data_IF_553696685126
#
_entry.id   IF_553696685126
#
_cell.length_a   1.000
_cell.length_b   1.000
_cell.length_c   1.000
_cell.angle_alpha   90.00
_cell.angle_beta   90.00
_cell.angle_gamma   90.00
#
_symmetry.space_group_name_H-M   'P 1'
#
loop_
_entity.id
_entity.type
_entity.pdbx_description
1 polymer ?
#
# COMPACT_ATOMS: atom_id res chain seq x y z
N UNK A 1 -33.78 6.44 -9.57
CA UNK A 1 -32.98 6.91 -8.95
C UNK A 1 -30.93 7.17 -9.49
N UNK A 2 -30.63 7.94 -10.24
CA UNK A 2 -29.20 7.84 -10.10
C UNK A 2 -28.78 7.72 -8.73
N UNK A 3 -28.14 6.89 -8.19
CA UNK A 3 -27.51 7.15 -6.90
C UNK A 3 -25.64 7.75 -7.31
N UNK A 4 -25.73 9.22 -6.73
CA UNK A 4 -24.75 9.14 -6.74
C UNK A 4 -23.40 9.06 -6.17
N UNK A 5 -22.20 8.49 -6.67
CA UNK A 5 -21.42 7.17 -6.08
C UNK A 5 -20.55 8.12 -5.52
N UNK A 6 -19.95 9.72 -4.92
CA UNK A 6 -18.83 10.39 -4.36
C UNK A 6 -19.84 11.05 -3.77
N UNK A 7 -20.09 11.70 -2.83
CA UNK A 7 -20.34 13.08 -1.78
C UNK A 7 -19.87 14.18 -3.01
N UNK A 8 -21.16 15.00 -2.81
CA UNK A 8 -21.20 16.24 -3.76
C UNK A 8 -20.02 17.26 -3.49
N UNK A 9 -19.84 17.44 -1.79
CA UNK A 9 -18.76 18.00 -1.44
C UNK A 9 -17.47 17.87 -1.60
N UNK A 10 -16.69 18.88 -1.56
CA UNK A 10 -15.21 18.27 -1.31
C UNK A 10 -14.23 18.65 -2.12
N UNK A 11 -13.10 18.29 -2.15
CA UNK A 11 -12.30 18.47 -3.19
C UNK A 11 -11.66 17.13 -3.91
N UNK A 12 -10.74 16.86 -5.28
CA UNK A 12 -10.07 15.68 -5.65
C UNK A 12 -8.74 15.77 -5.10
N UNK A 13 -8.38 14.70 -4.06
CA UNK A 13 -7.09 15.07 -3.92
C UNK A 13 -5.98 13.81 -4.73
N UNK A 14 -5.06 13.61 -5.31
CA UNK A 14 -4.70 12.99 -5.63
C UNK A 14 -3.56 12.30 -4.92
N UNK A 15 -3.04 11.25 -4.66
CA UNK A 15 -2.12 10.59 -3.94
C UNK A 15 -1.35 8.86 -4.70
N UNK A 16 -0.18 8.81 -4.22
CA UNK A 16 0.09 7.67 -4.57
C UNK A 16 0.60 6.46 -3.18
N UNK A 17 -0.19 5.48 -3.18
CA UNK A 17 0.05 4.78 -1.64
C UNK A 17 1.14 3.83 -1.69
N UNK A 18 2.14 3.76 -2.83
CA UNK A 18 2.64 2.73 -2.56
C UNK A 18 4.05 3.51 -2.87
N UNK A 19 5.21 3.27 -2.54
CA UNK A 19 6.60 4.28 -2.82
C UNK A 19 7.49 4.00 -1.59
N UNK A 20 8.78 3.80 -2.12
CA UNK A 20 10.03 4.19 -1.69
C UNK A 20 11.40 4.84 -1.33
N UNK A 21 11.91 4.77 -0.84
CA UNK A 21 12.70 5.81 -0.93
C UNK A 21 14.47 5.36 0.11
N UNK A 22 15.35 6.29 0.12
CA UNK A 22 16.44 5.39 0.39
C UNK A 22 16.76 4.98 1.75
N UNK A 23 15.51 5.09 2.65
CA UNK A 23 15.26 4.38 3.94
C UNK A 23 15.17 2.87 3.81
N UNK A 24 14.20 2.35 3.01
CA UNK A 24 14.57 0.83 2.64
C UNK A 24 15.70 0.97 1.25
N UNK A 25 15.42 1.02 -0.15
CA UNK A 25 15.95 0.41 -1.17
C UNK A 25 15.63 1.22 -2.19
N UNK A 26 14.48 2.06 -2.28
CA UNK A 26 14.57 3.15 -2.99
C UNK A 26 15.63 4.51 -3.14
N UNK A 27 16.48 4.75 -4.35
CA UNK A 27 17.09 5.79 -4.58
C UNK A 27 17.13 7.10 -4.15
N UNK A 28 15.81 7.54 -4.33
CA UNK A 28 15.68 9.15 -4.05
C UNK A 28 15.53 8.97 -2.53
N UNK A 29 16.41 9.91 -1.92
CA UNK A 29 15.68 10.54 -0.67
C UNK A 29 14.29 11.00 -0.10
N UNK A 30 13.90 10.78 1.13
CA UNK A 30 12.21 11.45 0.85
C UNK A 30 12.05 12.40 0.50
N UNK A 31 12.83 13.66 1.17
CA UNK A 31 12.52 14.66 0.13
C UNK A 31 12.76 15.22 -1.08
N UNK A 32 13.50 14.28 -1.70
CA UNK A 32 13.21 14.68 -3.46
C UNK A 32 12.42 13.79 -3.69
N UNK A 33 11.70 12.59 -3.37
CA UNK A 33 10.83 11.91 -3.66
C UNK A 33 9.47 12.87 -3.49
N UNK A 34 9.06 13.65 -2.51
CA UNK A 34 8.39 14.42 -1.63
C UNK A 34 8.38 15.49 -2.95
N UNK A 35 9.22 16.14 -3.21
CA UNK A 35 9.56 17.06 -4.56
C UNK A 35 9.14 16.47 -5.61
N UNK A 36 9.42 15.74 -5.99
CA UNK A 36 8.83 15.06 -7.01
C UNK A 36 7.24 14.51 -7.51
N UNK A 37 6.83 14.18 -6.45
CA UNK A 37 5.83 14.02 -6.65
C UNK A 37 4.40 15.40 -6.48
N UNK A 38 4.87 15.98 -5.38
CA UNK A 38 4.52 17.46 -5.27
C UNK A 38 4.54 18.36 -6.53
N UNK A 39 5.23 18.41 -7.78
CA UNK A 39 5.93 18.63 -8.59
C UNK A 39 4.91 18.35 -9.98
N UNK A 40 4.00 17.19 -9.33
CA UNK A 40 3.12 16.40 -10.54
C UNK A 40 1.78 16.87 -10.22
N UNK A 41 1.34 17.37 -9.06
CA UNK A 41 0.17 18.10 -8.76
C UNK A 41 -0.46 16.51 -7.45
N UNK A 42 0.60 15.74 -6.86
CA UNK A 42 -0.10 14.86 -5.90
C UNK A 42 -0.40 15.53 -4.54
N UNK A 43 -1.11 15.36 -3.96
CA UNK A 43 -1.79 16.09 -2.52
C UNK A 43 -0.99 14.98 -1.21
N UNK A 44 -0.88 13.76 -1.42
CA UNK A 44 -0.71 13.27 -0.59
C UNK A 44 0.28 11.97 -1.07
N UNK A 45 1.49 11.36 -0.19
CA UNK A 45 2.26 9.96 -0.33
C UNK A 45 2.00 9.23 0.86
N UNK A 46 2.06 7.35 0.73
CA UNK A 46 2.88 7.00 1.66
C UNK A 46 3.87 6.16 1.57
N UNK A 47 5.26 6.45 2.15
CA UNK A 47 5.75 5.51 2.44
C UNK A 47 5.86 4.77 2.77
N UNK A 48 5.65 3.60 2.13
CA UNK A 48 5.68 2.25 2.18
C UNK A 48 6.72 1.23 2.35
N UNK A 49 8.15 1.89 2.92
CA UNK A 49 9.51 1.28 3.10
C UNK A 49 9.24 -0.14 3.41
N UNK A 50 10.31 -1.45 3.17
CA UNK A 50 10.43 -2.43 3.22
C UNK A 50 10.52 -2.43 4.65
N UNK A 51 9.71 -3.35 5.29
CA UNK A 51 9.82 -3.71 7.03
C UNK A 51 10.26 -2.54 7.84
N UNK A 52 9.81 -1.27 7.42
CA UNK A 52 10.36 0.23 7.96
C UNK A 52 9.24 0.60 7.82
N UNK A 53 8.75 1.18 9.42
CA UNK A 53 7.79 2.21 9.83
C UNK A 53 7.85 3.55 9.74
N UNK A 54 7.59 4.14 8.51
CA UNK A 54 7.54 5.52 8.11
C UNK A 54 7.13 6.77 8.36
N UNK A 55 7.02 7.67 9.25
CA UNK A 55 6.23 8.47 9.61
C UNK A 55 7.20 10.05 9.27
N UNK A 56 6.97 10.73 8.42
CA UNK A 56 7.49 11.82 8.36
C UNK A 56 6.42 13.13 8.07
N UNK A 57 5.47 13.26 8.51
CA UNK A 57 5.00 14.22 8.99
C UNK A 57 5.01 15.43 9.24
N UNK A 58 5.64 15.27 10.30
CA UNK A 58 6.15 16.59 11.09
C UNK A 58 7.10 17.30 10.15
N UNK A 59 7.97 16.28 9.22
CA UNK A 59 9.14 17.45 8.52
C UNK A 59 8.41 17.48 6.80
N UNK A 60 7.04 17.31 6.43
CA UNK A 60 7.16 17.49 4.97
C UNK A 60 5.44 17.82 5.25
N UNK A 61 4.39 17.47 6.09
CA UNK A 61 3.04 18.33 5.84
C UNK A 61 3.03 19.52 5.50
N UNK A 62 2.00 20.02 5.34
CA UNK A 62 2.03 21.24 4.79
C UNK A 62 0.64 21.60 4.64
N UNK A 63 -0.23 22.77 4.14
CA UNK A 63 -1.64 22.85 3.92
C UNK A 63 -1.72 22.38 2.11
N UNK A 64 -0.90 21.85 1.48
CA UNK A 64 -1.17 21.26 0.48
C UNK A 64 -0.53 20.07 -0.26
N UNK A 65 0.09 19.19 0.56
CA UNK A 65 0.46 18.05 0.80
C UNK A 65 0.38 17.47 2.19
N UNK A 66 0.25 16.15 2.12
CA UNK A 66 0.76 14.89 3.57
C UNK A 66 0.88 13.86 3.44
N UNK A 67 1.60 13.44 4.08
CA UNK A 67 1.90 11.91 4.31
C UNK A 67 1.12 11.24 4.97
N UNK A 68 0.89 9.56 4.53
CA UNK A 68 0.20 8.46 5.28
C UNK A 68 1.52 8.00 5.50
N UNK A 69 1.28 7.72 7.22
CA UNK A 69 2.79 6.72 7.83
C UNK A 69 2.24 5.61 7.55
N UNK A 70 3.32 4.43 7.24
CA UNK A 70 2.98 3.69 6.62
C UNK A 70 4.12 2.63 6.64
N UNK A 71 4.19 1.45 6.22
CA UNK A 71 5.33 -0.01 5.92
C UNK A 71 4.97 -0.58 4.82
N UNK A 72 6.05 -1.32 3.88
CA UNK A 72 5.51 -2.77 3.69
C UNK A 72 6.38 -3.78 4.07
N UNK A 73 5.34 -4.40 5.06
CA UNK A 73 5.81 -5.77 5.34
C UNK A 73 5.77 -7.22 4.64
N UNK A 74 7.08 -7.55 4.80
CA UNK A 74 7.33 -8.71 4.21
C UNK A 74 7.04 -10.49 5.13
N UNK A 75 6.79 -11.30 4.02
CA UNK A 75 6.60 -12.50 3.87
C UNK A 75 7.23 -13.89 2.87
N UNK A 76 8.38 -14.21 3.21
CA UNK A 76 9.66 -15.05 2.17
C UNK A 76 9.38 -16.20 2.20
N UNK A 77 9.32 -17.04 0.75
CA UNK A 77 9.20 -18.81 1.17
C UNK A 77 11.18 -18.28 0.10
N UNK A 78 11.83 -19.19 0.54
CA UNK A 78 12.62 -19.28 0.01
C UNK A 78 13.07 -20.82 -0.55
N UNK A 79 13.90 -21.44 -1.57
CA UNK A 79 14.64 -22.56 -1.99
C UNK A 79 15.12 -23.03 -0.67
N UNK A 80 15.02 -24.43 -0.26
CA UNK A 80 16.07 -25.35 0.94
C UNK A 80 17.83 -25.06 1.03
N UNK A 81 18.17 -24.82 0.11
CA UNK A 81 19.51 -23.95 -0.19
C UNK A 81 19.76 -22.75 -0.05
N UNK A 82 18.65 -21.45 0.55
CA UNK A 82 18.47 -20.06 0.50
C UNK A 82 18.74 -19.71 -0.65
N UNK A 83 18.91 -20.05 -1.61
CA UNK A 83 19.38 -18.81 -2.85
C UNK A 83 18.45 -18.43 -3.80
N UNK A 84 17.49 -18.59 -3.80
CA UNK A 84 16.42 -17.69 -4.39
C UNK A 84 15.46 -18.03 -3.71
N UNK A 85 14.21 -16.46 -3.86
CA UNK A 85 12.93 -16.23 -3.48
C UNK A 85 11.76 -17.10 -4.26
N UNK A 86 10.78 -18.00 -3.74
CA UNK A 86 10.17 -18.78 -4.44
C UNK A 86 8.87 -17.61 -4.67
N UNK A 87 8.26 -16.95 -3.47
CA UNK A 87 7.39 -16.81 -3.42
C UNK A 87 7.73 -15.68 -2.31
N UNK A 88 6.80 -14.39 -2.49
CA UNK A 88 6.72 -13.22 -1.27
C UNK A 88 5.60 -12.88 -1.35
N UNK A 89 4.44 -12.57 -0.31
CA UNK A 89 4.01 -11.69 0.31
C UNK A 89 4.14 -10.14 0.76
N UNK A 90 3.75 -9.34 0.08
CA UNK A 90 4.00 -7.92 0.76
C UNK A 90 2.54 -7.18 0.99
N UNK A 91 2.61 -7.02 2.18
CA UNK A 91 1.26 -6.07 2.62
C UNK A 91 1.58 -4.76 3.54
N UNK A 92 0.64 -3.92 2.91
CA UNK A 92 1.08 -2.61 3.59
C UNK A 92 0.33 -2.27 4.97
N UNK A 93 1.27 -2.15 5.69
CA UNK A 93 0.40 -1.33 6.65
C UNK A 93 0.01 0.35 6.79
N UNK A 94 -0.74 0.96 6.45
CA UNK A 94 -1.12 2.21 6.48
C UNK A 94 -1.74 2.89 7.79
N UNK A 95 -1.00 4.26 8.64
CA UNK A 95 -1.69 4.22 9.70
C UNK A 95 -3.06 4.08 9.62
N UNK A 96 -4.34 3.81 10.09
CA UNK A 96 -5.50 4.56 10.26
C UNK A 96 -5.59 5.48 11.06
N UNK A 97 -7.47 5.95 10.87
CA UNK A 97 -7.83 6.94 11.86
C UNK A 97 -8.20 6.50 12.72
N UNK A 98 -8.49 7.94 13.82
CA UNK A 98 -8.29 7.75 15.36
C UNK A 98 -8.84 6.57 15.90
N UNK A 99 -9.59 6.17 15.63
CA UNK A 99 -10.29 4.89 16.04
C UNK A 99 -9.46 3.75 16.16
N UNK A 100 -8.73 3.46 14.98
CA UNK A 100 -8.11 2.58 14.64
C UNK A 100 -6.92 2.60 15.88
N UNK A 101 -5.99 3.97 15.97
CA UNK A 101 -4.97 3.94 16.45
C UNK A 101 -5.37 3.56 17.85
N UNK A 102 -6.19 4.82 18.27
CA UNK A 102 -6.89 4.98 20.09
C UNK A 102 -6.77 2.74 20.24
N UNK A 103 -7.74 2.23 19.15
CA UNK A 103 -7.72 0.74 19.42
C UNK A 103 -6.02 0.12 19.82
N UNK A 104 -5.20 0.69 18.88
CA UNK A 104 -3.82 -0.22 19.25
C UNK A 104 -3.26 0.10 20.22
N UNK A 105 -3.88 1.53 21.15
CA UNK A 105 -3.00 2.14 22.19
C UNK A 105 -1.33 1.81 22.05
N UNK A 106 -0.90 2.15 22.75
CA UNK A 106 0.61 1.67 23.44
C UNK A 106 1.07 0.36 22.16
N UNK A 107 0.60 -0.20 21.61
CA UNK A 107 0.96 -1.09 20.76
C UNK A 107 1.02 -0.32 18.68
N UNK A 108 0.77 0.73 18.96
CA UNK A 108 0.63 1.96 17.82
C UNK A 108 1.96 1.45 17.08
N UNK A 109 2.45 1.91 16.17
CA UNK A 109 3.55 1.56 15.23
C UNK A 109 4.13 3.12 15.21
N UNK A 110 5.90 3.15 15.60
CA UNK A 110 6.66 4.44 15.83
C UNK A 110 7.48 4.61 14.68
N UNK A 111 7.41 5.81 13.99
CA UNK A 111 8.73 5.94 13.45
C UNK A 111 10.10 5.74 13.46
N UNK A 112 10.83 4.72 12.46
CA UNK A 112 11.75 3.92 12.59
C UNK A 112 11.99 2.69 13.29
N UNK A 113 10.24 2.37 13.47
CA UNK A 113 10.54 0.71 14.25
C UNK A 113 10.27 -0.78 13.17
N UNK A 114 11.51 -1.59 12.82
CA UNK A 114 11.32 -2.53 12.27
C UNK A 114 10.92 -4.12 12.63
N UNK A 115 9.90 -4.06 11.09
CA UNK A 115 9.25 -5.02 11.68
C UNK A 115 10.17 -6.11 10.57
N UNK A 116 10.39 -7.40 12.17
CA UNK A 116 10.92 -8.38 11.39
C UNK A 116 10.26 -9.30 10.08
N UNK A 117 10.78 -9.23 8.99
CA UNK A 117 10.50 -10.18 7.82
C UNK A 117 9.94 -11.77 8.30
N UNK A 118 9.34 -12.13 8.09
CA UNK A 118 9.01 -13.56 8.09
C UNK A 118 9.46 -14.88 6.30
N UNK A 119 10.45 -15.40 7.67
CA UNK A 119 11.27 -16.42 6.58
C UNK A 119 10.50 -18.08 6.50
N UNK A 120 10.23 -18.88 5.54
CA UNK A 120 9.82 -19.80 5.62
C UNK A 120 11.01 -20.32 4.72
N UNK A 121 11.37 -21.83 4.73
CA UNK A 121 12.01 -22.64 3.62
C UNK A 121 10.80 -23.93 3.25
N UNK A 122 10.32 -24.14 4.08
CA UNK A 122 9.49 -25.58 4.03
C UNK A 122 8.26 -25.12 4.82
N UNK A 123 7.05 -25.93 5.00
CA UNK A 123 5.70 -25.65 5.76
C UNK A 123 4.91 -23.83 5.44
N UNK A 124 4.86 -23.38 4.12
CA UNK A 124 4.50 -22.62 3.45
C UNK A 124 2.87 -22.89 3.40
N UNK A 125 2.25 -22.01 4.24
CA UNK A 125 0.85 -21.66 4.12
C UNK A 125 0.13 -20.73 3.46
N UNK A 126 0.45 -20.43 2.23
CA UNK A 126 0.82 -18.80 1.82
C UNK A 126 -0.71 -17.64 2.74
N UNK A 127 -1.91 -18.78 2.78
CA UNK A 127 -3.31 -17.78 3.32
C UNK A 127 -3.37 -17.47 4.53
N UNK A 128 -2.31 -18.49 5.47
CA UNK A 128 -2.53 -18.07 7.08
C UNK A 128 -1.02 -17.30 6.69
N UNK A 129 -0.07 -17.16 6.02
CA UNK A 129 1.28 -16.68 6.24
C UNK A 129 0.76 -15.18 6.69
N UNK A 130 -0.18 -14.75 4.77
CA UNK A 130 -0.85 -13.35 4.71
C UNK A 130 -1.51 -12.82 5.23
N UNK A 131 -2.57 -13.69 6.37
CA UNK A 131 -3.42 -13.34 7.16
C UNK A 131 -2.68 -12.81 8.47
N UNK A 132 -1.88 -13.68 9.06
CA UNK A 132 -0.67 -13.17 10.50
C UNK A 132 -0.14 -11.98 10.19
N UNK A 133 0.20 -11.62 8.47
CA UNK A 133 1.22 -10.75 8.48
C UNK A 133 -0.18 -9.51 8.65
N UNK A 134 -1.10 -9.58 7.88
CA UNK A 134 -2.01 -8.10 8.06
C UNK A 134 -2.61 -8.05 9.62
N UNK A 135 -2.86 -9.24 10.01
CA UNK A 135 -3.30 -9.01 11.86
C UNK A 135 -2.55 -8.51 12.40
N UNK A 136 -1.38 -9.24 12.28
CA UNK A 136 -0.06 -7.96 12.94
C UNK A 136 -0.05 -6.21 12.25
N UNK A 137 -0.37 -6.27 11.51
CA UNK A 137 -0.22 -4.66 11.06
C UNK A 137 -1.74 -4.42 11.88
N UNK A 138 -2.46 -4.47 11.91
CA UNK A 138 -3.83 -4.39 11.96
C UNK A 138 -4.03 -4.03 13.71
N UNK A 139 -3.55 -4.82 14.48
CA UNK A 139 -3.49 -4.72 15.75
C UNK A 139 -2.52 -3.71 16.24
N UNK A 140 -1.65 -3.15 15.00
CA UNK A 140 -0.83 -2.03 15.47
C UNK A 140 -1.49 -0.79 14.91
N UNK A 141 -2.20 -0.55 14.65
CA UNK A 141 -3.24 0.96 14.11
C UNK A 141 -3.02 0.43 12.85
N UNK A 142 -2.86 0.00 12.14
CA UNK A 142 -3.23 0.04 10.31
C UNK A 142 -4.48 -0.21 9.96
N UNK A 143 -4.85 0.31 9.17
CA UNK A 143 -5.61 -1.01 8.04
C UNK A 143 -4.65 -0.94 6.71
N UNK A 144 -4.81 -2.72 6.38
CA UNK A 144 -4.02 -3.56 5.31
C UNK A 144 -4.20 -3.44 3.94
N UNK A 145 -3.47 -3.18 2.86
CA UNK A 145 -3.53 -3.67 1.54
C UNK A 145 -2.66 -4.78 1.21
N UNK A 146 -3.11 -5.76 -0.03
CA UNK A 146 -2.06 -7.18 -0.17
C UNK A 146 -1.81 -6.26 -1.91
N UNK A 147 -0.68 -6.37 -1.72
CA UNK A 147 0.29 -5.90 -2.50
C UNK A 147 0.87 -6.66 -3.59
N UNK A 148 1.02 -6.29 -5.45
CA UNK A 148 1.10 -6.79 -6.75
C UNK A 148 1.51 -8.42 -6.66
N UNK A 149 0.61 -9.33 -6.50
CA UNK A 149 0.31 -10.97 -6.14
C UNK A 149 0.96 -11.35 -7.10
N UNK A 150 1.02 -11.14 -8.80
CA UNK A 150 1.51 -11.37 -9.73
C UNK A 150 2.84 -11.10 -9.84
N UNK A 151 3.58 -10.68 -9.18
CA UNK A 151 4.83 -10.17 -9.10
C UNK A 151 5.76 -11.12 -8.16
N UNK A 152 4.11 -11.13 -6.58
CA UNK A 152 5.13 -11.80 -5.66
C UNK A 152 4.85 -13.40 -6.15
N UNK A 153 4.46 -13.87 -7.43
CA UNK A 153 4.50 -15.31 -7.77
C UNK A 153 3.47 -15.76 -6.66
N UNK A 154 2.31 -15.47 -6.21
CA UNK A 154 1.28 -16.15 -5.11
C UNK A 154 0.25 -16.44 -6.21
N UNK A 155 -0.43 -17.76 -5.52
CA UNK A 155 -1.78 -18.27 -6.52
C UNK A 155 -2.97 -17.60 -5.72
N UNK A 156 -3.85 -18.10 -6.06
CA UNK A 156 -5.37 -16.93 -5.94
C UNK A 156 -5.67 -17.69 -4.59
N UNK A 157 -5.38 -18.73 -4.71
CA UNK A 157 -5.91 -19.59 -3.16
C UNK A 157 -5.18 -19.00 -1.64
N UNK A 158 -3.67 -18.22 -2.27
CA UNK A 158 -3.51 -17.68 -0.77
C UNK A 158 -4.25 -16.37 -0.99
N UNK A 159 -4.69 -15.76 -1.41
CA UNK A 159 -4.84 -14.14 -1.44
C UNK A 159 -6.62 -14.42 -1.39
N UNK A 160 -7.40 -15.59 -1.89
CA UNK A 160 -8.63 -15.05 -1.95
C UNK A 160 -9.70 -15.14 -0.83
N UNK A 161 -9.11 -15.59 -0.03
CA UNK A 161 -9.82 -16.10 1.61
C UNK A 161 -9.49 -15.10 2.47
N UNK A 162 -8.34 -14.16 2.14
CA UNK A 162 -8.24 -13.29 3.11
C UNK A 162 -9.04 -12.04 3.62
N UNK A 163 -8.83 -12.48 4.93
CA UNK A 163 -10.31 -11.50 6.28
C UNK A 163 -9.65 -10.03 6.35
N UNK A 164 -10.50 -9.27 6.24
CA UNK A 164 -10.39 -7.71 7.07
C UNK A 164 -9.00 -6.93 6.34
N UNK A 165 -8.80 -7.25 4.98
CA UNK A 165 -8.23 -6.63 4.05
C UNK A 165 -8.86 -5.64 3.46
N UNK A 166 -8.01 -4.13 3.39
CA UNK A 166 -9.15 -3.26 2.70
C UNK A 166 -8.74 -3.18 1.41
N UNK A 167 -7.85 -3.07 0.86
CA UNK A 167 -7.71 -3.32 -0.49
C UNK A 167 -6.69 -4.44 -1.12
N UNK A 168 -6.93 -4.54 -1.97
CA UNK A 168 -5.77 -5.36 -3.43
C UNK A 168 -4.98 -4.47 -4.16
N UNK A 169 -3.75 -4.35 -4.54
CA UNK A 169 -3.26 -3.58 -5.65
C UNK A 169 -3.59 -4.35 -6.99
N UNK A 170 -4.71 -3.40 -7.28
CA UNK A 170 -5.15 -3.63 -8.92
C UNK A 170 -4.18 -3.60 -9.70
N UNK A 171 -2.86 -2.33 -9.85
CA UNK A 171 -2.28 -2.06 -11.06
C UNK A 171 -1.20 -1.57 -9.97
N UNK A 172 0.38 -1.84 -10.38
CA UNK A 172 1.47 -1.33 -10.06
C UNK A 172 2.73 -1.24 -10.84
N UNK A 173 2.48 0.51 -11.11
CA UNK A 173 3.92 0.82 -12.07
C UNK A 173 5.14 0.69 -12.22
N UNK A 174 5.54 -0.01 -10.61
CA UNK A 174 6.95 -0.30 -10.86
C UNK A 174 7.44 -1.76 -11.32
N UNK A 175 6.23 -2.33 -10.97
CA UNK A 175 6.22 -4.10 -11.54
C UNK A 175 5.81 -4.14 -13.18
N UNK A 176 5.41 -2.72 -13.39
CA UNK A 176 5.09 -3.12 -15.19
C UNK A 176 6.27 -2.61 -15.73
N UNK A 177 7.21 -1.64 -15.27
CA UNK A 177 8.82 -0.88 -15.62
C UNK A 177 10.13 -2.19 -15.52
N UNK A 178 9.69 -3.02 -14.39
CA UNK A 178 10.20 -3.95 -14.06
C UNK A 178 10.27 -5.23 -14.93
N UNK A 179 9.23 -5.58 -14.98
CA UNK A 179 9.13 -6.81 -15.73
C UNK A 179 8.03 -7.16 -16.72
N UNK A 180 6.90 -5.80 -17.07
CA UNK A 180 6.32 -6.00 -18.31
C UNK A 180 4.70 -6.40 -17.74
N UNK A 181 4.68 -6.59 -16.33
CA UNK A 181 3.48 -7.19 -15.74
C UNK A 181 3.32 -6.41 -14.04
N UNK A 182 1.94 -5.71 -14.49
CA UNK A 182 1.74 -5.15 -13.11
C UNK A 182 0.10 -4.77 -13.12
N UNK A 183 -0.15 -5.54 -14.04
CA UNK A 183 -2.08 -5.75 -13.22
C UNK A 183 -2.86 -7.19 -12.56
N UNK A 184 -3.01 -6.66 -11.85
CA UNK A 184 -3.86 -7.80 -10.38
C UNK A 184 -4.98 -8.35 -10.67
N UNK A 185 -5.52 -7.43 -11.77
CA UNK A 185 -7.30 -7.41 -11.69
C UNK A 185 -7.62 -8.88 -11.08
N UNK A 186 -6.59 -10.23 -11.64
CA UNK A 186 -7.35 -11.60 -11.86
C UNK A 186 -7.47 -11.72 -9.87
N UNK A 187 -6.72 -11.30 -9.37
CA UNK A 187 -6.96 -11.54 -7.64
C UNK A 187 -8.25 -10.77 -7.36
N UNK A 188 -8.04 -9.78 -7.83
CA UNK A 188 -9.50 -8.62 -7.33
C UNK A 188 -10.89 -9.24 -7.74
N UNK A 189 -10.87 -9.65 -8.97
CA UNK A 189 -12.01 -10.30 -9.55
C UNK A 189 -12.41 -11.48 -8.95
N UNK A 190 -11.48 -12.02 -8.32
CA UNK A 190 -11.60 -13.21 -7.82
C UNK A 190 -11.99 -13.31 -6.67
N UNK A 191 -11.43 -11.87 -5.33
CA UNK A 191 -12.18 -12.31 -4.37
C UNK A 191 -13.66 -11.19 -4.16
N UNK A 192 -13.80 -10.60 -5.69
CA UNK A 192 -15.29 -9.52 -5.54
C UNK A 192 -16.30 -11.22 -6.44
N UNK A 193 -15.61 -12.11 -6.84
CA UNK A 193 -16.76 -13.29 -7.31
C UNK A 193 -16.97 -14.18 -5.73
N UNK A 194 -16.47 -13.84 -5.42
CA UNK A 194 -16.59 -14.62 -3.88
C UNK A 194 -17.21 -14.33 -3.09
N UNK A 195 -17.71 -12.62 -3.04
CA UNK A 195 -18.83 -12.05 -2.46
C UNK A 195 -18.19 -11.46 -1.30
N UNK A 196 -16.16 -11.32 -1.70
CA UNK A 196 -15.58 -10.41 -0.53
C UNK A 196 -15.74 -9.07 -0.44
N UNK A 197 -15.98 -7.95 -0.02
CA UNK A 197 -16.45 -6.83 -0.04
C UNK A 197 -15.04 -5.97 0.01
N UNK A 198 -14.01 -5.85 -1.06
CA UNK A 198 -12.58 -5.56 -1.11
C UNK A 198 -12.37 -4.31 -2.10
N UNK A 199 -11.64 -3.53 -1.74
CA UNK A 199 -11.66 -2.54 -2.44
C UNK A 199 -10.35 -2.63 -3.60
N UNK A 200 -10.35 -1.75 -4.27
CA UNK A 200 -8.96 -1.91 -5.10
C UNK A 200 -7.80 -0.48 -5.49
N UNK A 201 -6.86 -0.19 -5.89
CA UNK A 201 -5.88 1.17 -5.86
C UNK A 201 -4.93 0.47 -6.79
N UNK A 202 -4.53 1.74 -7.36
CA UNK A 202 -3.22 1.71 -8.27
C UNK A 202 -2.49 3.06 -7.52
N UNK A 203 -0.96 2.11 -7.91
CA UNK A 203 0.01 2.45 -7.38
C UNK A 203 1.49 2.54 -8.11
N UNK A 204 2.50 3.48 -7.47
CA UNK A 204 3.47 3.26 -7.96
C UNK A 204 4.72 1.84 -7.80
N UNK A 205 4.69 1.93 -6.51
CA UNK A 205 6.20 0.84 -5.92
C UNK A 205 7.44 1.53 -6.46
N UNK A 206 7.53 2.72 -6.41
CA UNK A 206 8.81 3.31 -6.87
C UNK A 206 9.88 3.40 -6.51
N UNK A 207 10.49 2.66 -7.15
CA UNK A 207 12.09 2.50 -5.76
C UNK A 207 13.15 3.60 -6.94
N UNK A 208 12.72 4.33 -8.00
CA UNK A 208 13.62 5.18 -9.11
C UNK A 208 15.18 4.61 -9.48
N UNK A 209 15.85 3.35 -9.90
CA UNK A 209 16.89 2.62 -9.80
C UNK A 209 17.72 3.15 -10.96
N UNK A 210 17.51 4.01 -11.35
CA UNK A 210 18.03 4.70 -12.21
C UNK A 210 18.24 4.25 -13.74
N UNK A 211 17.54 3.03 -14.04
CA UNK A 211 17.74 2.67 -15.24
C UNK A 211 16.40 2.61 -15.79
N UNK A 212 15.42 3.03 -15.47
CA UNK A 212 13.95 3.51 -15.95
C UNK A 212 13.25 4.02 -14.71
N UNK A 213 12.37 4.61 -14.97
CA UNK A 213 11.66 5.49 -14.40
C UNK A 213 9.88 4.87 -13.75
N UNK A 214 10.02 4.57 -12.35
CA UNK A 214 8.80 3.83 -11.88
C UNK A 214 8.16 4.67 -11.44
N UNK A 215 8.16 5.95 -11.29
CA UNK A 215 6.99 6.77 -10.93
C UNK A 215 6.37 7.66 -11.78
N UNK A 216 5.09 7.92 -11.17
CA UNK A 216 3.99 8.85 -11.67
C UNK A 216 2.89 7.68 -12.73
N UNK A 217 3.20 6.66 -12.40
CA UNK A 217 2.10 5.73 -13.39
C UNK A 217 1.27 5.21 -13.12
N UNK A 218 0.57 4.89 -11.66
CA UNK A 218 -0.33 4.63 -10.87
C UNK A 218 -0.54 5.78 -9.65
N UNK A 219 -2.15 5.99 -9.68
CA UNK A 219 -2.60 6.74 -8.43
C UNK A 219 -3.82 6.26 -7.85
N UNK A 220 -4.16 7.07 -6.64
CA UNK A 220 -5.66 7.30 -6.21
C UNK A 220 -5.80 8.34 -6.36
N UNK A 221 -7.73 9.04 -6.59
CA UNK A 221 -7.92 10.23 -6.57
C UNK A 221 -9.05 10.12 -5.35
N UNK A 222 -8.63 10.56 -3.99
CA UNK A 222 -9.77 10.90 -3.51
C UNK A 222 -10.40 12.30 -3.13
N UNK A 223 -11.97 11.57 -2.43
CA UNK A 223 -13.29 13.11 -2.76
C UNK A 223 -13.13 12.93 -0.98
N UNK A 224 -12.61 14.02 -0.93
CA UNK A 224 -12.23 15.00 0.56
C UNK A 224 -13.29 16.26 0.99
N UNK A 225 -13.32 16.86 1.83
CA UNK A 225 -13.56 18.20 2.13
C UNK A 225 -12.19 18.74 2.90
N UNK A 226 -11.48 17.77 3.11
CA UNK A 226 -10.15 18.59 3.95
C UNK A 226 -8.83 17.54 3.53
N UNK A 227 -8.02 18.20 3.23
CA UNK A 227 -6.96 17.51 3.09
C UNK A 227 -5.72 17.20 4.33
N UNK A 228 -6.25 16.46 5.31
CA UNK A 228 -5.42 15.64 6.74
C UNK A 228 -6.00 14.41 6.66
N UNK A 229 -4.81 13.91 7.68
CA UNK A 229 -4.75 12.34 7.25
C UNK A 229 -5.68 11.59 7.93
N UNK A 230 -6.72 12.21 9.14
CA UNK A 230 -8.18 11.80 9.22
C UNK A 230 -9.05 11.63 8.03
N UNK A 231 -9.33 12.67 7.92
CA UNK A 231 -10.31 12.95 6.44
C UNK A 231 -9.84 12.21 5.23
N UNK A 232 -8.95 12.20 4.59
CA UNK A 232 -8.01 11.42 3.59
C UNK A 232 -8.07 9.66 3.72
N UNK A 233 -7.63 9.42 5.19
CA UNK A 233 -8.24 7.75 5.88
C UNK A 233 -9.19 7.59 6.13
N UNK A 234 -10.42 8.44 6.53
CA UNK A 234 -11.60 8.24 6.46
C UNK A 234 -12.48 7.91 4.91
N UNK A 235 -12.24 8.87 3.53
CA UNK A 235 -12.54 8.73 2.50
C UNK A 235 -12.32 7.24 1.57
N UNK A 236 -10.58 7.11 1.80
CA UNK A 236 -10.28 5.82 1.22
C UNK A 236 -11.10 4.18 2.27
N UNK A 237 -10.97 4.50 3.52
CA UNK A 237 -12.28 3.60 3.82
C UNK A 237 -13.60 3.42 3.80
N UNK A 238 -14.28 4.29 3.50
CA UNK A 238 -15.55 4.37 2.94
C UNK A 238 -15.96 4.27 1.18
N UNK A 239 -14.34 3.94 0.65
CA UNK A 239 -14.51 3.79 -0.71
C UNK A 239 -14.64 5.22 -1.65
N UNK A 240 -14.68 6.45 -0.73
CA UNK A 240 -14.92 7.88 -1.48
C UNK A 240 -13.69 8.42 -2.51
N UNK A 241 -12.83 7.37 -3.41
CA UNK A 241 -12.23 7.01 -4.76
C UNK A 241 -12.29 6.34 -5.70
N UNK A 242 -11.42 6.82 -6.42
CA UNK A 242 -11.08 6.15 -7.52
C UNK A 242 -9.45 6.20 -7.76
N UNK A 243 -9.43 5.06 -8.91
CA UNK A 243 -7.82 4.63 -9.09
C UNK A 243 -7.72 5.14 -10.70
N UNK A 244 -6.63 4.75 -11.13
CA UNK A 244 -6.04 4.92 -12.32
C UNK A 244 -4.39 4.76 -12.72
N UNK A 245 -4.68 3.55 -13.78
CA UNK A 245 -3.09 3.47 -14.56
C UNK A 245 -2.70 3.89 -15.43
N UNK A 246 -2.54 5.13 -15.45
CA UNK A 246 -2.74 5.93 -16.78
C UNK A 246 -2.19 7.37 -16.25
N UNK A 247 -0.33 7.82 -16.99
CA UNK A 247 -0.27 8.72 -16.48
C UNK A 247 -1.19 9.87 -17.26
#
# INVERSE_FOLDING_TARGET
MRKEMFSQNGNWYKGNLHCHSTNSDGRLKPEDVVKLYKSYGYHFLCFSEHDYYTDLREQFDSKDFILLPGLEASAVLVNKEKTFVKKTHHIHGILGNQKMQDAAGDQILKHGERLQPLFYVEDWNGLEVAQQLSDRLRKRGCFTTYNHPVWSRVEIQEVVDLKDIWAIEVFNYGTVVECGEGYDRVFWEAMLRKGTHIHGFASDDNHNPGKFFDSLGGYVMVRSEELTHEAIVNHLLAGDYYFSANK
#
